data_IF_873152841464
#
_entry.id   IF_873152841464
#
_cell.length_a   1.000
_cell.length_b   1.000
_cell.length_c   1.000
_cell.angle_alpha   90.00
_cell.angle_beta   90.00
_cell.angle_gamma   90.00
#
_symmetry.space_group_name_H-M   'P 1'
#
loop_
_entity.id
_entity.type
_entity.pdbx_description
1 polymer ?
#
# COMPACT_ATOMS: atom_id res chain seq x y z
N UNK A 1 -12.97 -11.17 -9.36
CA UNK A 1 -11.87 -11.62 -9.85
C UNK A 1 -12.75 -12.65 -11.13
N UNK A 2 -11.75 -12.56 -12.31
CA UNK A 2 -12.08 -13.84 -13.09
C UNK A 2 -11.57 -15.37 -12.88
N UNK A 3 -12.27 -16.30 -13.34
CA UNK A 3 -11.78 -18.17 -12.76
C UNK A 3 -10.18 -18.24 -13.45
N UNK A 4 -9.82 -19.34 -12.99
CA UNK A 4 -8.36 -19.33 -13.67
C UNK A 4 -8.75 -20.50 -14.61
N UNK A 5 -10.31 -21.37 -14.86
CA UNK A 5 -10.68 -21.89 -16.18
C UNK A 5 -11.07 -20.98 -17.50
N UNK A 6 -11.78 -19.22 -16.87
CA UNK A 6 -12.10 -18.50 -18.40
C UNK A 6 -10.94 -17.94 -18.73
N UNK A 7 -9.97 -18.32 -18.42
CA UNK A 7 -8.46 -17.09 -18.49
C UNK A 7 -7.91 -18.05 -20.06
N UNK A 8 -7.50 -17.47 -21.33
CA UNK A 8 -6.79 -17.89 -22.73
C UNK A 8 -5.92 -18.79 -21.53
N UNK A 9 -5.89 -20.15 -22.64
CA UNK A 9 -4.61 -21.04 -22.75
C UNK A 9 -3.43 -20.75 -21.56
N UNK A 10 -2.86 -19.73 -22.67
CA UNK A 10 -1.23 -19.46 -22.27
C UNK A 10 -1.32 -18.53 -21.03
N UNK A 11 -2.45 -17.86 -20.91
CA UNK A 11 -2.73 -16.99 -19.36
C UNK A 11 -2.64 -17.72 -18.59
N UNK A 12 -3.55 -18.78 -18.40
CA UNK A 12 -4.06 -20.06 -17.66
C UNK A 12 -2.46 -20.60 -17.08
N UNK A 13 -1.44 -21.50 -18.35
CA UNK A 13 -0.37 -21.92 -17.35
C UNK A 13 0.77 -21.12 -17.31
N UNK A 14 0.74 -20.23 -18.04
CA UNK A 14 1.65 -19.09 -17.16
C UNK A 14 1.43 -18.28 -15.84
N UNK A 15 0.27 -18.35 -15.27
CA UNK A 15 -0.43 -18.58 -13.66
C UNK A 15 -0.32 -19.65 -13.07
N UNK A 16 -0.37 -21.24 -13.38
CA UNK A 16 -0.34 -22.28 -12.98
C UNK A 16 1.48 -22.41 -12.55
N UNK A 17 2.33 -21.86 -13.70
CA UNK A 17 3.86 -22.35 -13.46
C UNK A 17 4.19 -20.72 -12.62
N UNK A 18 3.91 -19.79 -12.75
CA UNK A 18 3.91 -18.75 -11.46
C UNK A 18 4.81 -18.93 -10.41
N UNK A 19 6.18 -18.71 -10.35
CA UNK A 19 6.94 -18.54 -9.18
C UNK A 19 6.90 -18.08 -8.03
N UNK A 20 5.89 -18.68 -7.47
CA UNK A 20 5.32 -18.09 -5.82
C UNK A 20 6.27 -18.29 -4.62
N UNK A 21 7.25 -17.06 -4.44
CA UNK A 21 7.78 -17.39 -3.33
C UNK A 21 7.83 -18.43 -2.21
N UNK A 22 8.08 -19.23 -1.70
CA UNK A 22 7.93 -19.54 -0.12
C UNK A 22 8.52 -18.76 0.51
N UNK A 23 8.24 -18.13 1.45
CA UNK A 23 9.30 -17.23 2.36
C UNK A 23 9.05 -17.75 3.42
N UNK A 24 10.21 -18.26 4.21
CA UNK A 24 10.05 -19.11 5.76
C UNK A 24 9.09 -18.60 6.29
N UNK A 25 8.57 -19.43 7.77
CA UNK A 25 7.85 -19.10 8.43
C UNK A 25 8.32 -17.46 9.13
N UNK A 26 8.21 -16.25 9.11
CA UNK A 26 8.79 -14.67 9.59
C UNK A 26 7.95 -15.27 11.36
N UNK A 27 8.59 -15.62 12.46
CA UNK A 27 7.82 -15.45 13.37
C UNK A 27 6.72 -13.96 13.65
N UNK A 28 5.62 -13.99 13.73
CA UNK A 28 4.58 -12.73 13.94
C UNK A 28 5.18 -12.41 15.71
N UNK A 29 6.15 -11.48 15.06
CA UNK A 29 6.51 -10.38 15.80
C UNK A 29 5.55 -10.01 17.13
N UNK A 30 5.50 -10.29 18.34
CA UNK A 30 4.74 -9.42 19.36
C UNK A 30 5.32 -8.16 19.07
N UNK A 31 4.08 -7.27 19.12
CA UNK A 31 4.33 -5.73 18.92
C UNK A 31 3.86 -5.02 20.11
N UNK A 32 3.89 -3.92 20.24
CA UNK A 32 2.77 -3.60 21.59
C UNK A 32 1.65 -3.25 21.76
N UNK A 33 0.45 -3.71 22.25
CA UNK A 33 -0.79 -3.64 22.47
C UNK A 33 -1.45 -2.74 21.27
N UNK A 34 -2.58 -2.99 20.68
CA UNK A 34 -2.85 -1.69 19.43
C UNK A 34 -3.14 -0.11 19.57
N UNK A 35 -3.68 -0.29 21.42
CA UNK A 35 -4.07 0.56 21.48
C UNK A 35 -2.61 2.15 22.09
N UNK A 36 -1.45 1.16 21.96
CA UNK A 36 -0.38 1.66 21.66
C UNK A 36 1.03 2.13 20.76
N UNK A 37 -0.41 1.19 19.20
CA UNK A 37 1.06 1.53 18.38
C UNK A 37 0.71 3.07 17.60
N UNK A 38 1.69 3.32 16.92
CA UNK A 38 1.70 4.03 15.65
C UNK A 38 1.35 4.03 14.58
N UNK A 39 0.35 4.06 13.80
CA UNK A 39 0.14 3.21 12.40
C UNK A 39 0.31 4.14 11.18
N UNK A 40 0.67 3.79 10.27
CA UNK A 40 0.64 4.05 9.18
C UNK A 40 -0.08 3.50 8.11
N UNK A 41 -0.61 3.42 6.78
CA UNK A 41 -0.84 2.92 5.58
C UNK A 41 0.00 2.88 4.46
N UNK A 42 0.30 1.72 3.72
CA UNK A 42 1.44 1.73 2.73
C UNK A 42 0.82 0.43 1.26
N UNK A 43 -0.19 1.95 0.34
CA UNK A 43 -0.70 1.52 -0.32
C UNK A 43 -0.01 1.20 -1.79
N UNK A 44 -0.54 0.48 -2.38
CA UNK A 44 0.01 0.11 -4.10
C UNK A 44 -1.16 0.62 -4.97
N UNK A 45 -2.00 1.49 -4.60
CA UNK A 45 -2.24 1.89 -5.87
C UNK A 45 -1.78 3.45 -6.46
N UNK A 46 -0.32 3.10 -6.35
CA UNK A 46 -0.48 4.54 -7.31
C UNK A 46 -0.24 5.76 -7.15
N UNK A 47 -0.35 6.24 -5.95
CA UNK A 47 -0.68 7.31 -5.20
C UNK A 47 0.48 8.46 -5.53
N UNK A 48 -0.32 9.49 -5.78
CA UNK A 48 0.91 10.71 -5.70
C UNK A 48 0.01 12.03 -5.32
N UNK A 49 0.65 12.81 -4.88
CA UNK A 49 0.40 14.26 -3.96
C UNK A 49 0.59 14.71 -5.33
N UNK A 50 -0.87 15.76 -5.81
CA UNK A 50 -0.81 16.69 -6.92
C UNK A 50 0.22 17.59 -6.74
N UNK A 51 0.86 17.70 -8.20
CA UNK A 51 2.39 18.14 -8.25
C UNK A 51 3.26 17.80 -8.20
N UNK A 52 3.10 16.36 -7.67
CA UNK A 52 4.48 15.21 -7.60
C UNK A 52 4.62 14.84 -8.91
N UNK A 53 6.05 13.96 -9.67
CA UNK A 53 5.95 12.92 -10.92
C UNK A 53 5.22 12.03 -10.56
N UNK A 54 4.09 11.71 -11.85
CA UNK A 54 3.44 10.83 -11.46
C UNK A 54 3.99 9.26 -11.58
N UNK A 55 4.06 8.51 -11.02
CA UNK A 55 4.51 7.00 -11.18
C UNK A 55 4.26 6.34 -12.78
N UNK A 56 5.74 5.94 -13.23
CA UNK A 56 5.88 5.18 -14.63
C UNK A 56 6.19 3.55 -14.56
N UNK A 57 5.80 2.41 -15.52
CA UNK A 57 6.24 1.59 -15.80
C UNK A 57 7.58 1.03 -15.10
N UNK A 58 7.49 -0.38 -14.27
CA UNK A 58 8.62 -0.27 -13.32
C UNK A 58 9.43 0.71 -12.54
N UNK A 59 8.72 1.50 -12.05
CA UNK A 59 9.27 2.33 -10.64
C UNK A 59 9.11 2.32 -9.19
N UNK A 60 10.57 1.98 -9.03
CA UNK A 60 10.74 1.55 -7.78
C UNK A 60 10.70 2.14 -6.33
N UNK A 61 10.27 3.50 -6.54
CA UNK A 61 10.36 4.27 -5.54
C UNK A 61 8.97 4.47 -5.10
N UNK A 62 9.08 4.72 -3.57
CA UNK A 62 7.78 4.78 -3.09
C UNK A 62 7.36 6.77 -3.10
N UNK A 63 6.26 7.11 -2.40
CA UNK A 63 5.64 8.32 -2.23
C UNK A 63 5.37 8.33 -1.04
N UNK A 64 5.76 9.58 -0.13
CA UNK A 64 5.18 10.24 0.92
C UNK A 64 3.75 10.82 0.57
N UNK A 65 2.77 10.58 1.39
CA UNK A 65 1.40 11.02 1.31
C UNK A 65 1.23 11.76 2.80
N UNK A 66 1.07 13.24 2.85
CA UNK A 66 0.91 13.55 4.60
C UNK A 66 -0.51 12.96 4.66
N UNK A 67 -0.59 12.48 6.03
CA UNK A 67 -2.22 12.46 6.92
C UNK A 67 -3.21 13.53 6.09
N UNK A 68 -3.05 14.63 6.50
CA UNK A 68 -4.25 15.55 6.03
C UNK A 68 -4.30 16.06 4.61
N UNK A 69 -3.56 15.30 3.66
CA UNK A 69 -3.58 16.17 2.55
C UNK A 69 -5.36 15.58 2.04
N UNK A 70 -5.23 16.65 1.22
CA UNK A 70 -6.98 16.79 0.69
C UNK A 70 -7.22 15.91 -0.64
N UNK A 71 -8.09 15.15 -0.11
CA UNK A 71 -8.74 14.32 -1.00
C UNK A 71 -8.55 14.77 -2.64
N UNK A 72 -8.68 15.58 -2.40
CA UNK A 72 -8.96 16.52 -4.36
C UNK A 72 -7.12 16.63 -4.65
N UNK A 73 -6.26 16.29 -3.92
CA UNK A 73 -5.04 16.84 -4.07
C UNK A 73 -4.46 15.54 -4.29
N UNK A 74 -5.14 13.92 -3.70
CA UNK A 74 -4.72 12.72 -4.30
C UNK A 74 -4.98 12.32 -5.93
N UNK A 75 -3.90 11.96 -6.13
CA UNK A 75 -4.17 11.64 -7.99
C UNK A 75 -3.47 9.87 -7.59
N UNK A 76 -4.25 9.18 -8.12
CA UNK A 76 -4.40 7.63 -8.60
C UNK A 76 -3.04 7.92 -10.64
N UNK A 77 -1.71 7.43 -10.69
CA UNK A 77 -0.97 7.49 -11.50
C UNK A 77 -0.55 6.18 -11.87
N UNK A 78 -1.51 4.86 -10.88
CA UNK A 78 -0.89 3.51 -11.96
C UNK A 78 -1.35 3.20 -12.87
N UNK A 79 -0.18 2.45 -13.05
CA UNK A 79 -0.20 2.49 -14.92
C UNK A 79 -1.18 0.81 -15.46
N UNK A 80 -1.17 -0.02 -14.63
CA UNK A 80 -2.26 -1.02 -15.14
C UNK A 80 -3.66 -0.66 -15.22
N UNK A 81 -4.40 -1.26 -16.02
CA UNK A 81 -5.59 -0.83 -16.44
C UNK A 81 -6.48 -1.73 -15.82
N UNK A 82 -5.98 -2.87 -15.32
CA UNK A 82 -6.77 -4.21 -14.61
C UNK A 82 -7.66 -4.44 -13.78
N UNK A 83 -7.98 -2.93 -13.22
CA UNK A 83 -9.36 -3.04 -11.96
C UNK A 83 -9.91 -1.33 -12.09
N UNK A 84 -10.70 -1.54 -11.49
CA UNK A 84 -11.90 -0.38 -11.54
C UNK A 84 -11.47 0.62 -10.42
N UNK A 85 -11.79 1.52 -11.15
CA UNK A 85 -11.22 3.00 -10.63
C UNK A 85 -11.96 3.66 -9.65
N UNK A 86 -13.52 3.10 -9.91
CA UNK A 86 -15.06 3.53 -9.96
C UNK A 86 -14.59 3.71 -8.56
N UNK A 87 -14.63 3.04 -7.80
CA UNK A 87 -14.32 2.97 -6.25
C UNK A 87 -13.75 3.86 -5.40
N UNK A 88 -12.40 4.10 -6.10
CA UNK A 88 -11.41 5.05 -5.59
C UNK A 88 -11.63 6.54 -6.19
N UNK A 89 -12.80 6.79 -7.20
CA UNK A 89 -13.00 8.19 -7.72
C UNK A 89 -14.38 8.84 -6.61
N UNK A 90 -14.99 7.36 -6.14
CA UNK A 90 -16.21 7.40 -5.20
C UNK A 90 -15.88 7.98 -4.04
N UNK A 91 -15.02 7.26 -3.19
CA UNK A 91 -14.31 6.83 -1.90
C UNK A 91 -12.94 6.92 -1.77
N UNK A 92 -12.04 7.34 -1.53
CA UNK A 92 -10.61 7.88 -1.46
C UNK A 92 -10.39 6.66 -0.18
N UNK A 93 -10.80 6.25 0.59
CA UNK A 93 -10.44 5.41 1.78
C UNK A 93 -10.71 3.71 1.34
N UNK A 94 -11.27 3.78 0.30
CA UNK A 94 -10.92 1.87 -0.94
C UNK A 94 -9.82 1.59 -0.71
N UNK A 95 -8.49 2.49 -1.28
CA UNK A 95 -7.47 2.55 -1.25
C UNK A 95 -6.17 3.19 -0.28
N UNK A 96 -6.76 4.17 0.56
CA UNK A 96 -5.93 4.74 1.66
C UNK A 96 -7.07 5.35 2.23
N UNK A 97 -7.50 4.09 3.50
CA UNK A 97 -8.22 4.23 4.42
C UNK A 97 -7.77 5.05 5.58
N UNK A 98 -7.72 6.18 5.19
CA UNK A 98 -6.77 7.45 6.63
C UNK A 98 -8.07 7.80 7.38
N UNK A 99 -8.96 8.22 6.68
CA UNK A 99 -10.02 8.39 8.13
C UNK A 99 -10.64 7.28 8.97
N UNK A 100 -10.57 6.10 8.47
CA UNK A 100 -10.96 4.88 8.93
C UNK A 100 -9.93 4.60 10.28
N UNK A 101 -8.57 5.04 9.78
CA UNK A 101 -7.03 4.70 10.74
C UNK A 101 -7.48 5.87 11.84
N UNK A 102 -8.23 7.55 11.32
CA UNK A 102 -8.22 8.48 12.76
C UNK A 102 -9.03 7.69 13.54
N UNK A 103 -10.44 7.20 13.17
CA UNK A 103 -11.97 6.91 13.71
C UNK A 103 -10.96 5.58 15.07
N UNK A 104 -10.20 4.76 14.46
CA UNK A 104 -9.49 3.85 15.24
C UNK A 104 -8.96 4.83 16.27
N UNK A 105 -8.19 5.77 15.92
CA UNK A 105 -7.45 6.07 17.07
C UNK A 105 -7.90 7.38 17.78
N UNK A 106 -9.64 7.91 17.68
CA UNK A 106 -10.41 8.55 18.10
C UNK A 106 -11.08 7.59 19.65
N UNK A 107 -11.15 6.15 18.42
CA UNK A 107 -11.88 5.20 19.63
C UNK A 107 -10.96 4.80 20.85
N UNK A 108 -9.46 4.96 20.85
CA UNK A 108 -8.52 4.51 21.66
C UNK A 108 -8.00 3.00 21.08
N UNK A 109 -8.69 2.47 19.85
CA UNK A 109 -8.37 1.27 19.44
C UNK A 109 -6.81 0.71 19.08
N UNK A 110 -6.39 2.10 18.14
CA UNK A 110 -5.17 2.34 18.19
C UNK A 110 -4.35 3.39 19.05
N UNK A 111 -2.49 3.55 18.86
CA UNK A 111 -2.37 4.79 19.59
C UNK A 111 -2.41 5.68 18.79
N UNK A 112 -2.18 5.60 17.59
CA UNK A 112 -1.80 7.36 16.61
C UNK A 112 -1.62 6.96 15.50
N UNK A 113 -2.15 7.92 14.62
CA UNK A 113 -2.08 7.61 13.34
C UNK A 113 -0.82 8.40 12.62
N UNK A 114 0.36 7.99 11.44
CA UNK A 114 1.07 8.40 11.42
C UNK A 114 0.94 9.77 10.26
N UNK A 115 1.99 10.63 10.68
CA UNK A 115 1.93 12.06 9.91
C UNK A 115 1.97 11.79 8.41
N UNK A 116 2.43 10.66 8.21
CA UNK A 116 2.15 10.55 6.58
C UNK A 116 2.59 8.84 6.24
N UNK A 117 1.58 8.64 5.18
CA UNK A 117 1.58 7.20 4.41
C UNK A 117 2.42 7.38 2.81
N UNK A 118 2.11 5.82 2.60
CA UNK A 118 3.03 5.96 1.33
C UNK A 118 2.41 4.75 0.47
N UNK A 119 3.15 5.81 -0.63
CA UNK A 119 2.29 4.62 -1.76
C UNK A 119 3.55 4.24 -2.60
N UNK A 120 3.49 2.93 -3.41
CA UNK A 120 4.18 1.89 -4.29
C UNK A 120 3.38 1.85 -5.63
N UNK A 121 3.89 1.55 -6.91
CA UNK A 121 3.48 0.88 -8.21
C UNK A 121 3.21 -0.23 -7.80
N UNK A 122 2.02 -0.91 -7.36
CA UNK A 122 1.63 -2.25 -7.50
C UNK A 122 2.07 -2.94 -8.64
N UNK A 123 2.31 -2.50 -9.97
CA UNK A 123 2.61 -2.89 -11.14
C UNK A 123 4.15 -3.24 -11.70
N UNK A 124 4.52 -3.25 -10.71
CA UNK A 124 6.02 -3.26 -10.66
C UNK A 124 6.67 -4.78 -9.79
N UNK A 125 7.58 -5.94 -10.06
CA UNK A 125 8.12 -6.97 -9.55
C UNK A 125 8.53 -6.57 -8.16
N UNK A 126 7.85 -7.23 -7.19
CA UNK A 126 7.99 -6.95 -5.67
C UNK A 126 9.29 -6.67 -5.59
N UNK A 127 10.37 -7.63 -5.76
CA UNK A 127 12.12 -8.20 -5.43
C UNK A 127 12.92 -6.40 -5.78
N UNK A 128 12.10 -5.58 -6.84
CA UNK A 128 12.44 -4.53 -7.41
C UNK A 128 12.10 -3.57 -6.44
N UNK A 129 11.21 -3.72 -5.45
CA UNK A 129 10.47 -2.79 -4.81
C UNK A 129 11.62 -3.02 -3.14
N UNK A 130 12.04 -3.77 -3.08
CA UNK A 130 12.81 -4.25 -1.51
C UNK A 130 13.65 -3.33 -1.01
N UNK A 131 14.58 -2.63 -1.62
CA UNK A 131 15.30 -1.56 -1.24
C UNK A 131 14.77 -0.45 -0.74
N UNK A 132 13.70 0.21 -1.59
CA UNK A 132 12.80 1.04 -1.23
C UNK A 132 12.18 0.75 0.67
N UNK A 133 11.75 -0.47 -0.12
CA UNK A 133 10.83 -0.71 1.53
C UNK A 133 11.53 -0.80 2.66
N UNK A 134 12.64 -1.61 2.28
CA UNK A 134 14.11 -1.18 3.54
C UNK A 134 14.01 -0.40 3.74
N UNK A 135 14.69 0.94 3.48
CA UNK A 135 14.94 1.98 3.33
C UNK A 135 13.40 2.89 3.98
N UNK A 136 12.76 2.57 3.63
CA UNK A 136 11.43 3.41 4.69
C UNK A 136 10.58 2.55 6.02
N UNK A 137 10.88 1.62 6.05
CA UNK A 137 10.77 0.75 7.22
C UNK A 137 11.76 0.93 8.59
N UNK A 138 13.55 1.80 7.57
CA UNK A 138 14.33 2.22 8.47
C UNK A 138 14.07 3.82 9.29
N UNK A 139 12.87 4.48 8.09
CA UNK A 139 12.34 5.72 7.93
C UNK A 139 11.12 5.62 9.15
N UNK A 140 10.09 5.27 9.14
CA UNK A 140 9.29 4.56 10.08
C UNK A 140 9.51 4.78 11.30
N UNK A 141 10.58 3.53 11.45
CA UNK A 141 11.06 3.43 12.60
C UNK A 141 12.09 4.23 13.49
N UNK A 142 12.50 5.21 12.89
CA UNK A 142 12.87 6.54 13.48
C UNK A 142 11.96 7.50 13.86
N UNK A 143 10.69 7.48 13.21
CA UNK A 143 9.75 8.54 13.33
C UNK A 143 8.99 7.94 14.57
N UNK A 144 9.07 6.70 15.13
CA UNK A 144 8.40 6.15 16.22
C UNK A 144 7.11 5.52 15.59
N UNK A 145 7.18 5.40 14.25
CA UNK A 145 6.19 4.63 13.50
C UNK A 145 6.56 3.29 13.55
N UNK A 146 5.48 2.08 14.41
CA UNK A 146 6.23 0.92 14.60
C UNK A 146 4.80 -0.52 14.49
N UNK A 147 3.93 0.25 13.48
CA UNK A 147 3.14 -0.63 12.52
C UNK A 147 3.03 -0.01 11.22
N UNK A 148 2.78 -1.15 9.89
CA UNK A 148 2.66 -0.75 9.22
C UNK A 148 0.91 -1.29 8.48
N UNK A 149 0.43 -0.92 8.07
CA UNK A 149 -1.18 -1.11 7.22
C UNK A 149 -0.71 -1.14 5.53
N UNK A 150 -0.80 -2.45 5.32
CA UNK A 150 -0.33 -2.84 3.90
C UNK A 150 -1.88 -3.15 2.86
N UNK A 151 -2.16 -2.00 1.80
CA UNK A 151 -3.05 -1.82 1.13
C UNK A 151 -2.89 -2.45 -0.25
N UNK A 152 -3.17 -3.13 -0.66
CA UNK A 152 -2.78 -4.28 -2.20
C UNK A 152 -4.36 -3.55 -2.87
N UNK A 153 -3.64 -2.96 -4.15
CA UNK A 153 -4.52 -2.76 -5.25
C UNK A 153 -4.16 -3.01 -6.63
#
# INVERSE_FOLDING_TARGET
MVRLADLPPTKRESMQDYACPSYGHAPSVAGAPLNQRTVTLVSTAGLVVRGQRAFTPRDTRYRALPHEVPDADLLMTHVSVNFDRSGWIRDPDVVLPRRRLSELAAEGVIGAVADSHYSFMGATEAVLLEPAAAKLAAELHRNGVDTALLVPI
#
